data_IF_556590514177
#
_entry.id   IF_556590514177
#
_cell.length_a   1.000
_cell.length_b   1.000
_cell.length_c   1.000
_cell.angle_alpha   90.00
_cell.angle_beta   90.00
_cell.angle_gamma   90.00
#
_symmetry.space_group_name_H-M   'P 1'
#
loop_
_entity.id
_entity.type
_entity.pdbx_description
1 polymer ?
2 non-polymer ?
3 water ?
#
# COMPACT_ATOMS: atom_id res chain seq x y z
N UNK A 1 -9.02 -25.28 -10.84
CA UNK A 1 -8.62 -26.34 -9.91
C UNK A 1 -7.51 -25.86 -8.98
N UNK A 2 -7.49 -26.41 -7.76
CA UNK A 2 -6.52 -25.98 -6.77
C UNK A 2 -5.11 -26.47 -7.11
N UNK A 3 -4.97 -27.76 -7.38
CA UNK A 3 -3.66 -28.28 -7.77
C UNK A 3 -3.19 -27.70 -9.10
N UNK A 4 -4.13 -27.43 -10.01
CA UNK A 4 -3.79 -26.73 -11.25
C UNK A 4 -3.16 -25.37 -10.94
N UNK A 5 -3.71 -24.66 -9.96
CA UNK A 5 -3.15 -23.37 -9.55
C UNK A 5 -1.81 -23.54 -8.88
N UNK A 6 -1.69 -24.52 -7.96
CA UNK A 6 -0.42 -24.76 -7.29
C UNK A 6 0.68 -25.11 -8.29
N UNK A 7 0.33 -25.84 -9.34
CA UNK A 7 1.33 -26.25 -10.33
C UNK A 7 1.86 -25.06 -11.11
N UNK A 8 0.95 -24.19 -11.57
CA UNK A 8 1.36 -23.00 -12.29
C UNK A 8 2.17 -22.06 -11.39
N UNK A 9 1.77 -21.97 -10.12
CA UNK A 9 2.49 -21.10 -9.18
C UNK A 9 3.92 -21.60 -8.95
N UNK A 10 4.11 -22.92 -8.95
CA UNK A 10 5.44 -23.49 -8.72
C UNK A 10 6.42 -23.08 -9.81
N UNK A 11 5.94 -22.74 -11.00
CA UNK A 11 6.84 -22.35 -12.08
C UNK A 11 7.41 -20.95 -11.89
N UNK A 12 6.69 -20.06 -11.19
CA UNK A 12 7.10 -18.66 -11.09
C UNK A 12 7.77 -18.33 -9.75
N UNK A 13 7.68 -19.21 -8.75
CA UNK A 13 8.29 -18.94 -7.46
C UNK A 13 9.70 -19.53 -7.44
N UNK A 14 10.49 -19.16 -6.43
CA UNK A 14 11.83 -19.72 -6.30
C UNK A 14 11.75 -21.17 -5.84
N UNK A 15 12.69 -22.01 -6.27
CA UNK A 15 12.72 -23.38 -5.78
C UNK A 15 13.33 -23.48 -4.39
N UNK A 16 12.90 -24.49 -3.66
CA UNK A 16 13.36 -24.75 -2.31
C UNK A 16 12.22 -24.78 -1.31
N UNK A 17 12.56 -25.28 -0.11
CA UNK A 17 11.65 -25.29 1.02
C UNK A 17 12.20 -24.33 2.08
N UNK A 18 11.71 -23.08 2.13
CA UNK A 18 12.41 -22.05 2.93
C UNK A 18 12.40 -22.30 4.42
N UNK A 19 11.64 -23.28 4.90
CA UNK A 19 11.62 -23.58 6.33
C UNK A 19 12.93 -24.15 6.84
N UNK A 20 13.88 -24.28 5.95
CA UNK A 20 15.21 -24.80 6.31
C UNK A 20 16.06 -23.68 6.89
N UNK A 21 16.04 -22.51 6.26
CA UNK A 21 16.91 -21.40 6.63
C UNK A 21 16.19 -20.30 7.40
N UNK A 22 14.96 -20.55 7.85
CA UNK A 22 14.22 -19.59 8.66
C UNK A 22 13.60 -20.30 9.86
N UNK A 23 13.52 -19.58 10.97
CA UNK A 23 12.90 -20.10 12.19
C UNK A 23 12.43 -18.93 13.04
N UNK A 24 11.92 -19.25 14.23
CA UNK A 24 11.45 -18.26 15.19
C UNK A 24 10.35 -17.38 14.59
N UNK A 25 9.34 -18.03 14.02
CA UNK A 25 8.23 -17.30 13.42
C UNK A 25 7.36 -16.67 14.50
N UNK A 26 7.17 -15.35 14.42
CA UNK A 26 6.31 -14.61 15.33
C UNK A 26 5.24 -13.92 14.49
N UNK A 27 4.00 -14.35 14.64
CA UNK A 27 2.90 -13.74 13.90
C UNK A 27 2.66 -12.31 14.39
N UNK A 28 2.51 -11.38 13.43
CA UNK A 28 2.30 -9.98 13.76
C UNK A 28 1.12 -9.37 13.00
N UNK A 29 0.45 -10.12 12.13
CA UNK A 29 -0.65 -9.57 11.38
C UNK A 29 -1.47 -10.66 10.74
N UNK A 30 -2.71 -10.31 10.42
CA UNK A 30 -3.65 -11.24 9.76
C UNK A 30 -4.41 -10.46 8.68
N UNK A 31 -4.47 -10.99 7.47
CA UNK A 31 -5.12 -10.23 6.40
C UNK A 31 -6.39 -10.83 5.82
N UNK A 32 -6.99 -11.84 6.44
CA UNK A 32 -8.26 -12.53 6.04
C UNK A 32 -8.06 -13.62 4.99
N UNK A 33 -6.88 -13.67 4.37
CA UNK A 33 -6.47 -14.71 3.40
C UNK A 33 -5.06 -15.13 3.79
N UNK A 34 -4.46 -14.46 4.76
CA UNK A 34 -3.13 -14.86 5.14
C UNK A 34 -2.71 -14.19 6.43
N UNK A 35 -1.47 -14.48 6.84
CA UNK A 35 -0.86 -13.86 8.00
C UNK A 35 0.52 -13.35 7.62
N UNK A 36 1.14 -12.63 8.54
CA UNK A 36 2.49 -12.08 8.36
C UNK A 36 3.28 -12.33 9.63
N UNK A 37 4.51 -12.83 9.47
CA UNK A 37 5.32 -13.22 10.62
C UNK A 37 6.68 -12.55 10.56
N UNK A 38 7.24 -12.30 11.75
CA UNK A 38 8.67 -12.04 11.89
C UNK A 38 9.39 -13.39 11.87
N UNK A 39 10.46 -13.47 11.11
CA UNK A 39 11.28 -14.68 11.08
C UNK A 39 12.75 -14.30 11.17
N UNK A 40 13.56 -15.27 11.55
CA UNK A 40 15.00 -15.08 11.71
C UNK A 40 15.73 -15.92 10.67
N UNK A 41 16.56 -15.26 9.87
CA UNK A 41 17.45 -15.99 8.96
C UNK A 41 18.43 -16.78 9.81
N UNK A 42 18.31 -18.10 9.78
CA UNK A 42 19.10 -18.94 10.67
C UNK A 42 20.60 -18.76 10.46
N UNK A 43 21.00 -18.40 9.24
CA UNK A 43 22.43 -18.28 8.92
C UNK A 43 23.02 -16.94 9.31
N UNK A 44 22.20 -15.95 9.68
CA UNK A 44 22.74 -14.63 10.02
C UNK A 44 22.13 -14.01 11.26
N UNK A 45 20.99 -14.47 11.76
CA UNK A 45 20.33 -13.84 12.87
C UNK A 45 19.53 -12.61 12.52
N UNK A 46 19.63 -12.11 11.29
CA UNK A 46 18.84 -10.97 10.87
C UNK A 46 17.36 -11.31 10.84
N UNK A 47 16.53 -10.31 11.09
CA UNK A 47 15.09 -10.47 11.04
C UNK A 47 14.57 -10.08 9.66
N UNK A 48 13.66 -10.90 9.13
CA UNK A 48 12.96 -10.62 7.90
C UNK A 48 11.46 -10.76 8.16
N UNK A 49 10.67 -10.27 7.21
CA UNK A 49 9.23 -10.45 7.25
C UNK A 49 8.84 -11.56 6.27
N UNK A 50 7.95 -12.43 6.71
CA UNK A 50 7.46 -13.55 5.90
C UNK A 50 5.94 -13.51 5.94
N UNK A 51 5.32 -13.34 4.78
CA UNK A 51 3.87 -13.36 4.66
C UNK A 51 3.44 -14.65 3.98
N UNK A 52 2.44 -15.31 4.55
CA UNK A 52 1.98 -16.63 4.10
C UNK A 52 0.53 -16.50 3.67
N UNK A 53 0.26 -16.80 2.40
CA UNK A 53 -1.08 -16.71 1.84
C UNK A 53 -1.67 -18.12 1.73
N UNK A 54 -2.84 -18.30 2.32
CA UNK A 54 -3.55 -19.58 2.20
C UNK A 54 -4.13 -19.68 0.79
N UNK A 55 -3.57 -20.60 -0.03
CA UNK A 55 -3.98 -20.70 -1.42
C UNK A 55 -5.45 -21.08 -1.56
N UNK A 56 -5.91 -21.92 -0.65
CA UNK A 56 -7.31 -22.38 -0.60
C UNK A 56 -8.25 -21.21 -0.33
N UNK A 57 -7.75 -20.07 0.12
CA UNK A 57 -8.63 -18.94 0.51
C UNK A 57 -8.54 -17.76 -0.45
N UNK A 58 -8.01 -17.93 -1.65
CA UNK A 58 -7.90 -16.81 -2.60
C UNK A 58 -9.10 -16.71 -3.52
N UNK A 59 -9.91 -15.65 -3.35
CA UNK A 59 -11.11 -15.39 -4.20
C UNK A 59 -10.65 -15.42 -5.65
N UNK A 60 -9.55 -14.72 -5.91
CA UNK A 60 -8.95 -14.76 -7.26
C UNK A 60 -7.44 -14.84 -7.18
N UNK A 61 -6.96 -15.97 -7.70
CA UNK A 61 -5.57 -16.46 -7.72
C UNK A 61 -4.59 -15.64 -8.54
N UNK A 62 -4.96 -15.05 -9.66
CA UNK A 62 -3.95 -14.37 -10.48
C UNK A 62 -3.20 -13.28 -9.72
N UNK A 63 -3.79 -12.73 -8.67
CA UNK A 63 -3.15 -11.65 -7.94
C UNK A 63 -1.84 -12.09 -7.28
N UNK A 64 -1.77 -13.34 -6.82
CA UNK A 64 -0.53 -13.83 -6.23
C UNK A 64 0.60 -13.89 -7.25
N UNK A 65 0.27 -14.18 -8.51
CA UNK A 65 1.28 -14.15 -9.56
C UNK A 65 1.86 -12.76 -9.74
N UNK A 66 0.97 -11.77 -9.73
CA UNK A 66 1.34 -10.37 -9.95
C UNK A 66 2.44 -9.96 -9.00
N UNK A 67 2.21 -10.09 -7.71
CA UNK A 67 3.17 -9.65 -6.70
C UNK A 67 4.54 -10.33 -6.81
N UNK A 68 4.57 -11.64 -6.84
CA UNK A 68 5.83 -12.40 -6.90
C UNK A 68 6.60 -12.10 -8.18
N UNK A 69 5.90 -11.94 -9.29
CA UNK A 69 6.56 -11.65 -10.58
C UNK A 69 6.99 -10.18 -10.71
N UNK A 70 6.09 -9.26 -10.45
CA UNK A 70 6.33 -7.80 -10.61
C UNK A 70 7.38 -7.36 -9.61
N UNK A 71 7.33 -7.91 -8.42
CA UNK A 71 8.25 -7.40 -7.40
C UNK A 71 9.58 -8.16 -7.38
N UNK A 72 9.77 -9.23 -8.12
CA UNK A 72 11.08 -9.91 -8.04
C UNK A 72 12.15 -8.96 -8.55
N UNK A 73 13.20 -8.77 -7.79
CA UNK A 73 14.35 -7.89 -8.15
C UNK A 73 14.01 -6.41 -8.20
N UNK A 74 12.91 -5.98 -7.61
CA UNK A 74 12.54 -4.56 -7.61
C UNK A 74 13.30 -3.94 -6.47
N UNK A 75 13.98 -2.84 -6.72
CA UNK A 75 14.69 -2.14 -5.64
C UNK A 75 14.28 -0.68 -5.63
N UNK A 76 13.75 -0.18 -4.52
CA UNK A 76 13.50 1.29 -4.43
C UNK A 76 13.69 1.69 -2.98
N UNK A 77 14.15 2.91 -2.73
CA UNK A 77 14.31 3.35 -1.32
C UNK A 77 12.95 3.31 -0.58
N UNK A 78 11.86 3.69 -1.21
CA UNK A 78 10.53 3.80 -0.58
C UNK A 78 9.66 2.56 -0.80
N UNK A 79 10.23 1.47 -1.26
CA UNK A 79 9.39 0.27 -1.44
C UNK A 79 9.96 -0.87 -0.61
N UNK A 80 9.10 -1.62 0.03
CA UNK A 80 9.52 -2.80 0.81
C UNK A 80 10.14 -3.78 -0.18
N UNK A 81 11.29 -4.34 0.16
CA UNK A 81 12.01 -5.25 -0.74
C UNK A 81 11.67 -6.73 -0.54
N UNK A 82 11.28 -7.39 -1.60
CA UNK A 82 10.98 -8.82 -1.58
C UNK A 82 12.27 -9.57 -1.79
N UNK A 83 12.63 -10.45 -0.89
CA UNK A 83 13.87 -11.23 -1.10
C UNK A 83 13.62 -12.45 -1.96
N UNK A 84 12.59 -13.24 -1.64
CA UNK A 84 12.28 -14.52 -2.32
C UNK A 84 10.82 -14.91 -2.19
N UNK A 85 10.38 -15.83 -3.02
CA UNK A 85 9.00 -16.35 -2.95
C UNK A 85 9.06 -17.86 -3.05
N UNK A 86 8.27 -18.57 -2.27
CA UNK A 86 8.36 -20.04 -2.27
C UNK A 86 6.99 -20.65 -2.15
N UNK A 87 6.84 -21.84 -2.70
CA UNK A 87 5.56 -22.55 -2.56
C UNK A 87 5.78 -23.57 -1.45
N UNK A 88 5.01 -23.45 -0.38
CA UNK A 88 5.17 -24.34 0.78
C UNK A 88 3.82 -24.97 1.05
N UNK A 89 3.62 -26.22 0.70
CA UNK A 89 2.32 -26.84 0.93
C UNK A 89 1.22 -26.12 0.21
N UNK A 90 0.24 -25.63 0.97
CA UNK A 90 -0.91 -24.89 0.42
C UNK A 90 -0.71 -23.40 0.69
N UNK A 91 0.52 -23.00 0.90
CA UNK A 91 0.81 -21.58 1.18
C UNK A 91 1.89 -21.01 0.27
N UNK A 92 1.69 -19.78 -0.12
CA UNK A 92 2.71 -19.00 -0.83
C UNK A 92 3.44 -18.20 0.25
N UNK A 93 4.75 -18.27 0.27
CA UNK A 93 5.47 -17.51 1.29
C UNK A 93 6.26 -16.42 0.60
N UNK A 94 6.12 -15.21 1.07
CA UNK A 94 6.92 -14.10 0.54
C UNK A 94 7.83 -13.69 1.68
N UNK A 95 9.14 -13.76 1.46
CA UNK A 95 10.19 -13.38 2.42
C UNK A 95 10.61 -11.99 2.00
N UNK A 96 10.48 -11.04 2.89
CA UNK A 96 10.75 -9.64 2.53
C UNK A 96 11.47 -8.93 3.65
N UNK A 97 11.87 -7.71 3.38
CA UNK A 97 12.48 -6.81 4.37
C UNK A 97 11.48 -6.58 5.51
N UNK A 98 11.96 -6.58 6.73
CA UNK A 98 11.07 -6.43 7.90
C UNK A 98 11.13 -4.99 8.37
N UNK A 99 10.00 -4.30 8.43
CA UNK A 99 9.96 -2.90 8.90
C UNK A 99 9.48 -2.92 10.36
N UNK A 100 10.41 -2.72 11.29
CA UNK A 100 10.19 -2.78 12.76
C UNK A 100 9.25 -1.67 13.24
N UNK A 101 9.23 -0.54 12.55
CA UNK A 101 8.36 0.63 12.84
C UNK A 101 6.88 0.33 12.67
N UNK A 102 6.49 -0.66 11.91
CA UNK A 102 5.06 -0.97 11.79
C UNK A 102 4.34 -0.11 10.78
N UNK A 103 3.02 -0.17 10.81
CA UNK A 103 2.18 0.54 9.84
C UNK A 103 1.85 1.96 10.28
N UNK A 104 1.53 2.78 9.30
CA UNK A 104 1.05 4.16 9.44
C UNK A 104 -0.36 4.16 10.07
N UNK A 105 -1.12 3.09 9.92
CA UNK A 105 -2.48 2.98 10.48
C UNK A 105 -2.45 3.23 11.99
N UNK A 106 -1.49 2.66 12.68
CA UNK A 106 -1.37 2.85 14.14
C UNK A 106 -1.12 4.32 14.47
N UNK A 107 -0.36 5.03 13.68
CA UNK A 107 -0.18 6.47 13.95
C UNK A 107 -1.45 7.27 13.68
N UNK A 108 -2.08 7.11 12.54
CA UNK A 108 -3.21 7.97 12.13
C UNK A 108 -4.46 7.81 13.00
N UNK A 109 -4.70 6.63 13.51
CA UNK A 109 -5.89 6.31 14.34
C UNK A 109 -5.68 6.68 15.80
N UNK A 110 -4.52 7.21 16.17
CA UNK A 110 -4.30 7.59 17.58
C UNK A 110 -4.03 9.07 17.74
N UNK A 111 -3.40 9.70 16.78
CA UNK A 111 -3.05 11.12 16.91
C UNK A 111 -3.15 11.82 15.57
N UNK A 112 -3.26 13.12 15.56
CA UNK A 112 -3.30 13.82 14.27
C UNK A 112 -1.89 14.29 13.87
N UNK A 113 -1.45 13.95 12.68
CA UNK A 113 -0.12 14.41 12.26
C UNK A 113 -0.16 15.87 11.85
N UNK A 114 0.97 16.53 11.99
CA UNK A 114 1.17 17.92 11.52
C UNK A 114 1.49 17.87 10.01
N UNK A 115 1.37 18.99 9.32
CA UNK A 115 1.57 19.08 7.84
C UNK A 115 2.97 18.66 7.45
N UNK A 116 3.98 18.95 8.23
CA UNK A 116 5.35 18.52 7.94
C UNK A 116 5.43 16.99 7.92
N UNK A 117 4.77 16.32 8.85
CA UNK A 117 4.72 14.85 8.90
C UNK A 117 3.91 14.30 7.74
N UNK A 118 2.77 14.90 7.44
CA UNK A 118 1.91 14.41 6.35
C UNK A 118 2.64 14.58 5.02
N UNK A 119 3.32 15.70 4.87
CA UNK A 119 4.08 16.00 3.64
C UNK A 119 5.21 15.00 3.49
N UNK A 120 5.85 14.60 4.57
CA UNK A 120 6.96 13.63 4.45
C UNK A 120 6.45 12.29 3.93
N UNK A 121 5.31 11.84 4.40
CA UNK A 121 4.72 10.54 3.96
C UNK A 121 4.33 10.62 2.50
N UNK A 122 3.73 11.74 2.12
CA UNK A 122 3.20 11.95 0.77
C UNK A 122 4.33 11.90 -0.23
N UNK A 123 5.41 12.56 0.14
CA UNK A 123 6.62 12.64 -0.69
C UNK A 123 7.20 11.25 -0.89
N UNK A 124 7.31 10.46 0.15
CA UNK A 124 7.88 9.12 0.03
C UNK A 124 6.99 8.26 -0.86
N UNK A 125 5.69 8.32 -0.67
CA UNK A 125 4.75 7.51 -1.50
C UNK A 125 4.79 8.00 -2.93
N UNK A 126 4.76 9.30 -3.16
CA UNK A 126 4.77 9.85 -4.52
C UNK A 126 6.08 9.52 -5.25
N UNK A 127 7.20 9.50 -4.54
CA UNK A 127 8.47 9.11 -5.17
C UNK A 127 8.40 7.65 -5.60
N UNK A 128 7.91 6.78 -4.75
CA UNK A 128 7.76 5.37 -5.11
C UNK A 128 6.75 5.21 -6.25
N UNK A 129 5.62 5.89 -6.17
CA UNK A 129 4.55 5.81 -7.20
C UNK A 129 5.04 6.35 -8.54
N UNK A 130 5.80 7.43 -8.54
CA UNK A 130 6.26 7.92 -9.86
C UNK A 130 7.18 6.88 -10.50
N UNK A 131 8.04 6.23 -9.76
CA UNK A 131 8.89 5.22 -10.40
C UNK A 131 8.05 4.03 -10.86
N UNK A 132 7.11 3.59 -10.05
CA UNK A 132 6.26 2.43 -10.41
C UNK A 132 5.35 2.72 -11.61
N UNK A 133 4.74 3.88 -11.68
CA UNK A 133 3.81 4.24 -12.78
C UNK A 133 4.54 4.29 -14.12
N UNK A 134 5.78 4.75 -14.12
CA UNK A 134 6.64 4.85 -15.30
C UNK A 134 6.94 3.47 -15.90
N UNK A 135 7.01 2.45 -15.05
CA UNK A 135 7.21 1.04 -15.45
C UNK A 135 5.86 0.32 -15.60
N UNK A 136 4.74 1.04 -15.51
CA UNK A 136 3.41 0.46 -15.61
C UNK A 136 2.96 -0.32 -14.39
N UNK A 137 3.46 -0.04 -13.21
CA UNK A 137 2.97 -0.85 -12.06
C UNK A 137 1.89 -0.10 -11.29
N UNK A 138 0.71 -0.67 -11.21
CA UNK A 138 -0.39 -0.06 -10.43
C UNK A 138 -0.45 -0.79 -9.10
N UNK A 139 -0.33 -0.05 -8.02
CA UNK A 139 -0.40 -0.65 -6.67
C UNK A 139 -1.80 -1.21 -6.38
N UNK A 140 -2.87 -0.42 -6.49
CA UNK A 140 -4.30 -0.77 -6.25
C UNK A 140 -4.67 -0.96 -4.79
N UNK A 141 -3.78 -0.73 -3.85
CA UNK A 141 -4.12 -0.88 -2.43
C UNK A 141 -3.46 0.21 -1.61
N UNK A 142 -3.37 1.41 -2.13
CA UNK A 142 -2.75 2.46 -1.31
C UNK A 142 -3.73 2.86 -0.20
N UNK A 143 -3.26 2.77 1.02
CA UNK A 143 -3.92 3.11 2.30
C UNK A 143 -2.84 3.12 3.38
N UNK A 144 -3.22 3.55 4.58
CA UNK A 144 -2.32 3.68 5.76
C UNK A 144 -1.70 2.33 6.15
N UNK A 145 -2.47 1.26 5.99
CA UNK A 145 -2.07 -0.15 6.25
C UNK A 145 -0.94 -0.59 5.33
N UNK A 146 -0.89 -0.04 4.13
CA UNK A 146 0.12 -0.34 3.09
C UNK A 146 1.38 0.52 3.27
N UNK A 147 1.40 1.38 4.28
CA UNK A 147 2.59 2.20 4.52
C UNK A 147 3.32 1.62 5.73
N UNK A 148 4.58 1.29 5.53
CA UNK A 148 5.37 0.73 6.64
C UNK A 148 6.52 1.66 6.95
N UNK A 149 6.92 1.65 8.20
CA UNK A 149 7.93 2.59 8.64
C UNK A 149 9.14 1.86 9.19
N UNK A 150 10.29 2.48 9.05
CA UNK A 150 11.47 1.96 9.77
C UNK A 150 11.41 2.52 11.20
N UNK A 151 12.28 2.06 12.07
CA UNK A 151 12.35 2.53 13.47
C UNK A 151 12.68 4.04 13.54
N UNK A 152 13.46 4.55 12.59
CA UNK A 152 13.86 5.96 12.47
C UNK A 152 12.91 6.74 11.56
N UNK A 153 11.78 6.18 11.19
CA UNK A 153 10.78 6.97 10.46
C UNK A 153 10.80 6.97 8.96
N UNK A 154 11.59 6.15 8.30
CA UNK A 154 11.57 6.12 6.82
C UNK A 154 10.29 5.45 6.34
N UNK A 155 9.66 6.02 5.32
CA UNK A 155 8.37 5.51 4.77
C UNK A 155 8.65 4.50 3.68
N UNK A 156 7.97 3.38 3.74
CA UNK A 156 8.13 2.39 2.66
C UNK A 156 6.76 1.87 2.25
N UNK A 157 6.49 1.88 0.96
CA UNK A 157 5.24 1.35 0.38
C UNK A 157 5.26 -0.17 0.49
N UNK A 158 4.17 -0.75 0.95
CA UNK A 158 4.04 -2.19 1.19
C UNK A 158 2.74 -2.71 0.61
N UNK A 159 2.52 -4.02 0.75
CA UNK A 159 1.29 -4.75 0.36
C UNK A 159 0.96 -4.64 -1.12
N UNK A 160 1.80 -5.25 -1.96
CA UNK A 160 1.60 -5.29 -3.41
C UNK A 160 0.79 -6.51 -3.79
N UNK A 161 0.01 -7.07 -2.89
CA UNK A 161 -0.88 -8.22 -3.11
C UNK A 161 -1.98 -7.94 -4.12
N UNK A 162 -2.33 -6.67 -4.31
CA UNK A 162 -3.36 -6.27 -5.28
C UNK A 162 -2.71 -5.58 -6.46
N UNK A 163 -1.39 -5.60 -6.66
CA UNK A 163 -0.79 -4.82 -7.73
C UNK A 163 -1.08 -5.45 -9.09
N UNK A 164 -0.81 -4.68 -10.14
CA UNK A 164 -1.01 -5.14 -11.50
C UNK A 164 0.02 -4.50 -12.41
N UNK A 165 0.19 -5.07 -13.59
CA UNK A 165 1.12 -4.58 -14.59
C UNK A 165 0.37 -4.21 -15.85
N UNK A 166 0.54 -2.98 -16.31
CA UNK A 166 -0.01 -2.53 -17.58
C UNK A 166 1.14 -2.20 -18.51
N UNK A 167 0.83 -2.22 -19.80
CA UNK A 167 1.82 -2.01 -20.85
C UNK A 167 1.26 -1.04 -21.88
N UNK A 168 2.06 -0.75 -22.91
CA UNK A 168 1.56 0.09 -24.00
C UNK A 168 0.46 -0.62 -24.77
N UNK A 169 0.47 -1.96 -24.78
CA UNK A 169 -0.52 -2.74 -25.51
C UNK A 169 -1.79 -2.98 -24.71
N UNK A 170 -1.65 -3.27 -23.41
CA UNK A 170 -2.81 -3.37 -22.51
C UNK A 170 -2.62 -2.33 -21.41
N UNK A 171 -2.99 -1.06 -21.65
CA UNK A 171 -2.67 0.01 -20.69
C UNK A 171 -3.64 0.15 -19.53
N UNK A 172 -4.66 -0.70 -19.42
CA UNK A 172 -5.64 -0.55 -18.36
C UNK A 172 -6.08 -1.91 -17.83
N UNK A 173 -6.39 -1.93 -16.54
CA UNK A 173 -6.93 -3.11 -15.88
C UNK A 173 -8.43 -2.94 -15.69
N UNK A 174 -9.10 -3.97 -15.22
CA UNK A 174 -10.56 -3.81 -15.02
C UNK A 174 -11.03 -4.60 -13.81
N UNK A 175 -10.17 -5.35 -13.16
CA UNK A 175 -10.56 -6.09 -11.95
C UNK A 175 -11.05 -5.18 -10.83
N UNK A 176 -12.09 -5.62 -10.14
CA UNK A 176 -12.58 -4.94 -8.94
C UNK A 176 -11.68 -5.32 -7.78
N UNK A 177 -10.60 -4.55 -7.59
CA UNK A 177 -9.56 -4.89 -6.63
C UNK A 177 -9.21 -3.66 -5.82
N UNK A 178 -9.04 -3.84 -4.51
CA UNK A 178 -8.64 -2.79 -3.61
C UNK A 178 -9.40 -2.91 -2.30
N UNK A 179 -9.24 -1.89 -1.45
CA UNK A 179 -10.00 -1.80 -0.22
C UNK A 179 -11.12 -0.78 -0.39
N UNK A 180 -12.37 -1.16 -0.14
CA UNK A 180 -13.51 -0.33 -0.58
C UNK A 180 -13.42 1.15 -0.28
N UNK A 181 -12.93 1.54 0.90
CA UNK A 181 -12.98 2.95 1.29
C UNK A 181 -11.98 3.79 0.51
N UNK A 182 -10.87 3.21 0.06
CA UNK A 182 -9.83 3.93 -0.66
C UNK A 182 -9.95 3.78 -2.17
N UNK A 183 -11.01 3.12 -2.66
CA UNK A 183 -11.13 2.82 -4.07
C UNK A 183 -11.50 4.06 -4.88
N UNK A 184 -10.92 4.17 -6.07
CA UNK A 184 -11.23 5.29 -6.95
C UNK A 184 -12.62 5.13 -7.56
N UNK A 185 -13.31 6.23 -7.84
CA UNK A 185 -14.69 6.11 -8.34
C UNK A 185 -14.81 5.43 -9.70
N UNK A 186 -13.85 5.63 -10.61
CA UNK A 186 -13.92 4.92 -11.89
C UNK A 186 -13.78 3.42 -11.70
N UNK A 187 -13.05 3.00 -10.66
CA UNK A 187 -12.91 1.58 -10.35
C UNK A 187 -14.18 1.01 -9.74
N UNK A 188 -14.82 1.76 -8.83
CA UNK A 188 -16.07 1.30 -8.24
C UNK A 188 -17.15 1.19 -9.30
N UNK A 189 -17.14 2.11 -10.27
CA UNK A 189 -18.09 2.08 -11.38
C UNK A 189 -17.77 0.99 -12.40
N UNK A 190 -16.74 0.17 -12.15
CA UNK A 190 -16.40 -0.96 -13.02
C UNK A 190 -16.06 -0.50 -14.43
N UNK A 191 -15.32 0.59 -14.53
CA UNK A 191 -14.71 1.09 -15.75
C UNK A 191 -13.28 0.63 -15.85
N UNK A 192 -12.71 0.60 -17.05
CA UNK A 192 -11.26 0.37 -17.16
C UNK A 192 -10.49 1.52 -16.53
N UNK A 193 -9.33 1.20 -15.96
CA UNK A 193 -8.58 2.18 -15.20
C UNK A 193 -7.09 1.92 -15.33
N UNK A 194 -6.31 2.96 -15.05
CA UNK A 194 -4.87 2.86 -15.05
C UNK A 194 -4.26 3.31 -13.74
N UNK A 195 -3.02 3.76 -13.77
CA UNK A 195 -2.31 4.13 -12.54
C UNK A 195 -2.97 5.26 -11.75
N UNK A 196 -3.93 5.98 -12.34
CA UNK A 196 -4.53 7.12 -11.67
C UNK A 196 -5.35 6.73 -10.45
N UNK A 197 -5.72 5.44 -10.32
CA UNK A 197 -6.47 5.01 -9.14
C UNK A 197 -5.63 5.15 -7.88
N UNK A 198 -4.31 4.95 -8.00
CA UNK A 198 -3.43 5.11 -6.85
C UNK A 198 -3.37 6.56 -6.39
N UNK A 199 -3.53 7.51 -7.31
CA UNK A 199 -3.51 8.92 -6.94
C UNK A 199 -4.75 9.27 -6.13
N UNK A 200 -5.91 8.70 -6.51
CA UNK A 200 -7.11 8.90 -5.71
C UNK A 200 -6.97 8.24 -4.34
N UNK A 201 -6.50 7.00 -4.31
CA UNK A 201 -6.32 6.30 -3.04
C UNK A 201 -5.37 7.07 -2.13
N UNK A 202 -4.34 7.70 -2.71
CA UNK A 202 -3.47 8.55 -1.92
C UNK A 202 -4.23 9.71 -1.31
N UNK A 203 -5.12 10.33 -2.09
CA UNK A 203 -5.92 11.42 -1.56
C UNK A 203 -6.78 11.00 -0.37
N UNK A 204 -7.30 9.77 -0.41
CA UNK A 204 -8.05 9.26 0.72
C UNK A 204 -7.13 9.05 1.92
N UNK A 205 -5.87 8.67 1.68
CA UNK A 205 -4.93 8.50 2.80
C UNK A 205 -4.55 9.83 3.42
N UNK A 206 -4.54 10.91 2.63
CA UNK A 206 -4.37 12.24 3.20
C UNK A 206 -5.50 12.54 4.18
N UNK A 207 -6.73 12.20 3.80
CA UNK A 207 -7.87 12.37 4.69
C UNK A 207 -7.70 11.50 5.94
N UNK A 208 -7.14 10.30 5.76
CA UNK A 208 -6.75 9.49 6.91
C UNK A 208 -5.83 10.26 7.85
N UNK A 209 -4.77 10.84 7.29
CA UNK A 209 -3.78 11.49 8.14
C UNK A 209 -4.33 12.74 8.83
N UNK A 210 -5.29 13.41 8.21
CA UNK A 210 -5.89 14.60 8.81
C UNK A 210 -7.08 14.23 9.70
N UNK A 211 -8.00 13.40 9.20
CA UNK A 211 -9.22 13.07 9.91
C UNK A 211 -9.12 11.79 10.72
N UNK A 212 -8.08 10.99 10.54
CA UNK A 212 -7.92 9.76 11.28
C UNK A 212 -8.51 8.53 10.62
N UNK A 213 -9.52 8.70 9.77
CA UNK A 213 -10.17 7.61 9.08
C UNK A 213 -10.58 8.09 7.70
N UNK A 214 -10.76 7.17 6.74
CA UNK A 214 -11.23 7.56 5.42
C UNK A 214 -12.69 7.97 5.48
N UNK A 215 -13.20 8.67 4.46
CA UNK A 215 -14.63 8.99 4.44
C UNK A 215 -15.47 7.74 4.51
N UNK A 216 -16.64 7.87 5.15
CA UNK A 216 -17.64 6.81 5.24
C UNK A 216 -17.12 5.56 5.96
N UNK A 217 -16.09 5.68 6.78
CA UNK A 217 -15.50 4.50 7.40
C UNK A 217 -16.43 3.83 8.40
N UNK A 218 -17.40 4.57 8.94
CA UNK A 218 -18.39 3.96 9.83
C UNK A 218 -19.36 3.08 9.07
N UNK A 219 -19.55 3.31 7.77
CA UNK A 219 -20.49 2.55 6.97
C UNK A 219 -19.90 1.20 6.59
N UNK A 220 -20.75 0.24 6.23
CA UNK A 220 -20.24 -1.02 5.68
C UNK A 220 -19.56 -0.76 4.36
N UNK A 221 -18.61 -1.62 3.95
CA UNK A 221 -17.85 -1.35 2.72
C UNK A 221 -18.70 -1.14 1.48
N UNK A 222 -19.70 -1.98 1.25
CA UNK A 222 -20.55 -1.81 0.06
C UNK A 222 -21.28 -0.49 0.08
N UNK A 223 -21.66 0.01 1.25
CA UNK A 223 -22.30 1.31 1.35
C UNK A 223 -21.32 2.43 1.00
N UNK A 224 -20.08 2.33 1.50
CA UNK A 224 -19.09 3.35 1.19
C UNK A 224 -18.81 3.43 -0.30
N UNK A 225 -18.81 2.27 -0.98
CA UNK A 225 -18.53 2.26 -2.41
C UNK A 225 -19.63 2.95 -3.20
N UNK A 226 -20.89 2.68 -2.86
CA UNK A 226 -22.00 3.37 -3.50
C UNK A 226 -21.89 4.88 -3.32
N UNK A 227 -21.41 5.32 -2.16
CA UNK A 227 -21.28 6.75 -1.89
C UNK A 227 -20.12 7.38 -2.63
N UNK A 228 -18.98 6.67 -2.71
CA UNK A 228 -17.87 7.16 -3.53
C UNK A 228 -18.28 7.28 -4.99
N UNK A 229 -19.11 6.34 -5.45
CA UNK A 229 -19.54 6.34 -6.84
C UNK A 229 -20.42 7.55 -7.17
N UNK A 230 -21.28 7.96 -6.23
CA UNK A 230 -22.34 8.91 -6.54
C UNK A 230 -22.16 10.27 -5.89
N UNK A 231 -21.25 10.43 -4.94
CA UNK A 231 -21.13 11.69 -4.22
C UNK A 231 -20.05 12.58 -4.79
N UNK A 232 -20.12 13.85 -4.41
CA UNK A 232 -19.07 14.79 -4.72
C UNK A 232 -17.80 14.43 -3.95
N UNK A 233 -16.51 14.67 -4.52
CA UNK A 233 -14.91 14.42 -4.08
C UNK A 233 -15.00 14.97 -2.66
N UNK A 234 -14.62 14.19 -1.65
CA UNK A 234 -14.56 14.70 -0.32
C UNK A 234 -13.42 15.71 -0.15
N UNK A 235 -13.65 16.67 0.71
CA UNK A 235 -12.62 17.64 1.17
C UNK A 235 -12.42 17.38 2.69
N UNK A 236 -11.40 17.96 3.32
CA UNK A 236 -11.18 17.53 4.73
C UNK A 236 -12.37 17.91 5.61
N UNK A 237 -12.91 16.95 6.35
CA UNK A 237 -13.97 17.32 7.32
C UNK A 237 -13.24 17.79 8.58
N UNK A 238 -12.01 17.32 8.80
CA UNK A 238 -11.31 17.77 10.02
C UNK A 238 -10.95 19.22 9.76
N UNK A 239 -11.92 20.03 10.18
CA UNK A 239 -12.12 21.49 9.98
C UNK A 239 -11.18 22.30 10.85
N UNK A 240 -10.23 21.64 11.54
CA UNK A 240 -9.15 22.40 12.23
C UNK A 240 -8.30 22.96 11.09
N UNK A 241 -7.88 24.21 11.20
CA UNK A 241 -7.15 24.95 10.16
C UNK A 241 -6.14 24.10 9.38
N UNK A 242 -6.19 24.20 8.06
CA UNK A 242 -5.29 23.42 7.19
C UNK A 242 -4.59 24.48 6.33
N UNK A 243 -3.34 24.27 5.99
CA UNK A 243 -2.67 25.29 5.16
C UNK A 243 -3.29 25.25 3.79
N UNK A 244 -3.40 26.39 2.84
CA UNK A 244 -3.89 26.41 1.46
C UNK A 244 -3.17 25.45 0.53
N UNK A 245 -1.87 25.22 0.76
CA UNK A 245 -1.13 24.26 -0.05
C UNK A 245 -1.71 22.87 0.10
N UNK A 246 -1.96 22.43 1.34
CA UNK A 246 -2.61 21.15 1.57
C UNK A 246 -3.99 21.12 0.91
N UNK A 247 -4.73 22.23 1.00
CA UNK A 247 -6.04 22.30 0.37
C UNK A 247 -5.92 22.19 -1.15
N UNK A 248 -5.00 22.95 -1.75
CA UNK A 248 -4.75 22.82 -3.18
C UNK A 248 -4.19 21.47 -3.55
N UNK A 249 -3.38 20.88 -2.66
CA UNK A 249 -2.82 19.55 -2.92
C UNK A 249 -3.93 18.52 -3.05
N UNK A 250 -4.83 18.46 -2.07
CA UNK A 250 -5.90 17.47 -2.09
C UNK A 250 -6.83 17.67 -3.27
N UNK A 251 -6.98 18.90 -3.75
CA UNK A 251 -7.83 19.18 -4.90
C UNK A 251 -7.27 18.62 -6.19
N UNK A 252 -5.98 18.30 -6.23
CA UNK A 252 -5.39 17.66 -7.40
C UNK A 252 -5.47 16.14 -7.35
N UNK A 253 -5.65 15.57 -6.15
CA UNK A 253 -5.69 14.12 -5.97
C UNK A 253 -7.11 13.57 -6.07
N UNK A 254 -8.05 14.22 -5.39
CA UNK A 254 -9.43 13.71 -5.31
C UNK A 254 -10.28 14.30 -6.43
N UNK A 255 -9.88 13.97 -7.67
CA UNK A 255 -10.57 14.40 -8.88
C UNK A 255 -11.30 13.18 -9.44
N UNK A 256 -12.62 13.32 -9.62
CA UNK A 256 -13.41 12.20 -10.12
C UNK A 256 -12.95 11.75 -11.50
N UNK A 257 -12.66 12.70 -12.38
CA UNK A 257 -12.22 12.40 -13.74
C UNK A 257 -10.75 12.00 -13.72
N UNK A 258 -10.43 10.76 -14.06
CA UNK A 258 -9.01 10.33 -14.04
C UNK A 258 -8.14 11.11 -15.01
N UNK A 259 -8.70 11.57 -16.13
CA UNK A 259 -7.92 12.32 -17.11
C UNK A 259 -7.56 13.72 -16.61
N UNK A 260 -8.29 14.24 -15.63
CA UNK A 260 -7.97 15.53 -15.03
C UNK A 260 -7.20 15.40 -13.72
N UNK A 261 -7.17 14.20 -13.15
CA UNK A 261 -6.44 13.98 -11.91
C UNK A 261 -4.94 14.07 -12.17
N UNK A 262 -4.23 14.76 -11.28
CA UNK A 262 -2.80 14.94 -11.45
C UNK A 262 -2.07 13.61 -11.34
N UNK A 263 -0.97 13.50 -12.09
CA UNK A 263 -0.14 12.30 -12.06
C UNK A 263 0.89 12.40 -10.94
N UNK A 264 1.54 11.26 -10.66
CA UNK A 264 2.56 11.23 -9.61
C UNK A 264 3.69 12.20 -9.92
N UNK A 265 4.15 12.23 -11.18
CA UNK A 265 5.24 13.12 -11.55
C UNK A 265 4.84 14.58 -11.47
N UNK A 266 3.56 14.88 -11.66
CA UNK A 266 3.08 16.24 -11.51
C UNK A 266 3.04 16.67 -10.05
N UNK A 267 2.66 15.74 -9.16
CA UNK A 267 2.50 16.07 -7.75
C UNK A 267 3.81 16.23 -7.01
N UNK A 268 4.87 15.58 -7.49
CA UNK A 268 6.19 15.74 -6.88
C UNK A 268 6.65 17.19 -6.88
N UNK A 269 6.07 18.03 -7.74
CA UNK A 269 6.41 19.44 -7.81
C UNK A 269 5.41 20.33 -7.08
N UNK A 270 4.49 19.75 -6.31
CA UNK A 270 3.45 20.59 -5.73
C UNK A 270 3.96 21.26 -4.45
N UNK A 271 3.57 22.51 -4.20
CA UNK A 271 4.10 23.24 -3.04
C UNK A 271 3.83 22.59 -1.70
N UNK A 272 2.80 21.75 -1.57
CA UNK A 272 2.54 21.10 -0.28
C UNK A 272 3.72 20.24 0.15
N UNK A 273 4.32 19.52 -0.80
CA UNK A 273 5.45 18.65 -0.47
C UNK A 273 6.68 19.41 0.00
N UNK A 274 6.71 20.74 -0.16
CA UNK A 274 7.79 21.53 0.42
C UNK A 274 7.76 21.47 1.94
N UNK A 275 6.58 21.25 2.53
CA UNK A 275 6.44 21.15 3.98
C UNK A 275 7.09 19.89 4.56
N UNK A 276 7.50 18.96 3.72
CA UNK A 276 7.96 17.65 4.19
C UNK A 276 9.07 17.80 5.22
N UNK A 277 8.90 17.11 6.34
CA UNK A 277 9.92 17.08 7.36
C UNK A 277 10.86 15.90 7.15
N UNK A 278 11.90 15.82 7.96
CA UNK A 278 12.82 14.70 7.88
C UNK A 278 12.17 13.43 8.38
N UNK A 279 12.75 12.27 8.11
CA UNK A 279 12.20 11.02 8.66
C UNK A 279 12.08 11.04 10.17
N UNK A 280 12.92 11.82 10.86
CA UNK A 280 12.88 11.87 12.32
C UNK A 280 11.59 12.49 12.84
N UNK A 281 10.91 13.33 12.06
CA UNK A 281 9.65 13.92 12.51
C UNK A 281 8.54 12.88 12.60
N UNK A 282 8.68 11.75 11.90
CA UNK A 282 7.72 10.67 12.05
C UNK A 282 7.94 9.93 13.37
N UNK A 283 9.18 9.90 13.85
CA UNK A 283 9.53 9.03 14.98
C UNK A 283 8.68 9.26 16.22
N UNK A 284 8.48 10.50 16.71
CA UNK A 284 7.71 10.67 17.95
C UNK A 284 6.30 10.13 17.86
N UNK A 285 5.76 9.96 16.65
CA UNK A 285 4.39 9.50 16.47
C UNK A 285 4.22 8.01 16.76
N UNK A 286 5.30 7.22 16.61
CA UNK A 286 5.18 5.77 16.72
C UNK A 286 4.85 5.34 18.15
N UNK A 287 4.15 4.21 18.24
CA UNK A 287 3.63 3.77 19.53
C UNK A 287 4.73 3.58 20.57
N UNK A 288 5.87 3.03 20.15
CA UNK A 288 6.97 2.79 21.07
C UNK A 288 7.58 4.07 21.62
N UNK A 289 7.25 5.23 21.05
CA UNK A 289 7.87 6.49 21.44
C UNK A 289 6.89 7.54 21.95
N UNK A 290 5.60 7.46 21.60
CA UNK A 290 4.70 8.57 21.85
C UNK A 290 4.17 8.64 23.28
N UNK A 291 4.54 7.69 24.14
CA UNK A 291 4.10 7.72 25.54
C UNK A 291 5.25 7.95 26.51
N UNK A 292 6.46 8.21 26.00
CA UNK A 292 7.63 8.40 26.86
C UNK A 292 7.70 9.79 27.45
X LIG B 1 4.74 -6.14 7.24
X LIG B 1 3.05 -6.69 5.63
X LIG B 1 3.63 -6.90 1.90
X LIG B 1 4.18 -6.88 0.90
X LIG B 1 4.87 -6.92 -0.47
X LIG B 1 5.71 -5.68 -0.60
X LIG B 1 7.40 -6.92 -1.95
X LIG B 1 5.67 -8.18 -0.60
X LIG B 1 -3.87 -5.24 9.05
X LIG B 1 -2.81 -5.38 8.08
X LIG B 1 -2.42 -6.80 7.72
X LIG B 1 0.08 -7.15 7.67
X LIG B 1 1.41 -6.92 7.03
X LIG B 1 2.57 -6.59 7.69
X LIG B 1 4.89 -5.62 8.46
X LIG B 1 6.15 -5.24 8.84
X LIG B 1 6.95 -5.86 6.84
X LIG B 1 3.69 -6.65 4.43
X LIG B 1 2.95 -6.93 3.27
X LIG B 1 6.55 -5.68 -1.84
X LIG B 1 6.54 -8.17 -1.84
X LIG B 1 1.63 -7.22 3.33
X LIG B 1 0.99 -7.24 4.51
X LIG B 1 1.75 -6.97 5.69
X LIG B 1 -1.25 -5.77 5.96
X LIG B 1 -1.85 -4.47 6.35
X LIG B 1 -1.15 -6.59 7.12
X LIG B 1 3.52 -6.47 6.87
X LIG B 1 7.14 -5.38 8.00
X LIG B 1 8.08 -5.95 5.97
X LIG B 1 5.78 -6.25 6.44
X LIG B 1 -3.12 -4.67 6.92
X LIG B 1 -0.12 -7.74 8.59
X LIG B 1 3.90 -6.93 -1.43
#
# INVERSE_FOLDING_TARGET
>A
SHEQFRAALQLVVDPGDPRSYLDNFIKIGEGSTGIVCIATVRSSGKLVAVKKMDLRKQQRRELLFNEVVIMRDYQHENVVEMYNSYLVGDELWVVMEFLEGGALTDIVTHTRMNEEQIAAVCLAVLQALSVLHAQGVIHRDIKSDSILLTHDGRVKLSDFGFCAQVSKEVPRRKSLVGTPYWMAPELISRLPYGPEVDIWSLGIMVIEMVDGEPPYFNEPPLKAMKMIRDNLPPRLKNLHKVSPSLKGFLDRLLVRDPAQRATAAELLKHPFLAKAGPPASIVPLMRQNRTR
>B hetero
1 GCC C10 C17 C20 C21 C22 C24 C26 C28 C1 C2 C3 C5 C7 C8 C11 C12 C14 C18 C19 C25 C27 C29 C30 C31 C32 C33 N4 N9 N13 N15 N16 N34 O6 O23
#
